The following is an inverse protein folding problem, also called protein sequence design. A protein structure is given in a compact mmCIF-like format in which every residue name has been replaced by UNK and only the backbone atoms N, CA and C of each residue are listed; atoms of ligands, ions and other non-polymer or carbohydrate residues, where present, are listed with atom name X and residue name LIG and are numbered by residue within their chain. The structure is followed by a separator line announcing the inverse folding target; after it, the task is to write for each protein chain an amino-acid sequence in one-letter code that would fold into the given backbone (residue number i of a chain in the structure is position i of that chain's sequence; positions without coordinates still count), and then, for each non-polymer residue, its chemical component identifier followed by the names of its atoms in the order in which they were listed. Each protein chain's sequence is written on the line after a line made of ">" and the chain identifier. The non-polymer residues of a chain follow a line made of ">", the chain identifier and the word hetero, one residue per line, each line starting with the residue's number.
data_IF_200869416505
#
_entry.id   IF_200869416505
#
_cell.length_a   1.000
_cell.length_b   1.000
_cell.length_c   1.000
_cell.angle_alpha   90.00
_cell.angle_beta   90.00
_cell.angle_gamma   90.00
#
_symmetry.space_group_name_H-M   'P 1'
#
loop_
_entity.id
_entity.type
_entity.pdbx_description
1 polymer ?
#
# COMPACT_ATOMS: atom_id res chain seq x y z
N UNK A 1 -7.01 6.00 14.23
CA UNK A 1 -5.61 5.52 14.67
C UNK A 1 -5.28 3.72 13.83
N UNK A 2 -4.65 3.72 12.79
CA UNK A 2 -4.54 2.72 12.01
C UNK A 2 -3.95 1.75 12.80
N UNK A 3 -4.13 0.71 13.05
CA UNK A 3 -3.14 -0.38 13.74
C UNK A 3 -2.21 -0.36 12.97
N UNK A 4 -0.90 -0.80 13.21
CA UNK A 4 0.40 -0.72 13.00
C UNK A 4 0.19 -2.15 11.75
N UNK A 5 0.36 -1.70 10.57
CA UNK A 5 0.98 -3.13 9.65
C UNK A 5 1.70 -4.22 10.40
N UNK A 6 0.89 -5.06 10.26
CA UNK A 6 1.83 -6.45 10.55
C UNK A 6 2.67 -6.90 10.41
N UNK A 7 3.85 -7.51 10.51
CA UNK A 7 4.96 -7.88 9.21
C UNK A 7 4.84 -8.68 8.84
N UNK A 8 4.56 -8.70 7.79
CA UNK A 8 3.96 -9.65 6.22
C UNK A 8 5.17 -10.42 6.03
N UNK A 9 5.40 -11.78 5.88
CA UNK A 9 6.11 -12.26 5.27
C UNK A 9 5.97 -12.48 3.92
N UNK A 10 6.67 -11.92 3.33
CA UNK A 10 6.69 -11.32 1.50
C UNK A 10 7.13 -12.93 0.79
N UNK A 11 6.41 -13.54 0.25
CA UNK A 11 6.13 -14.60 -0.40
C UNK A 11 7.43 -14.13 -1.84
N UNK A 12 8.17 -15.60 -1.91
CA UNK A 12 8.18 -15.81 -3.32
C UNK A 12 7.77 -15.14 -4.48
N UNK A 13 7.82 -14.53 -5.45
CA UNK A 13 7.41 -13.85 -6.53
C UNK A 13 6.68 -14.99 -8.01
N UNK A 14 5.40 -14.98 -7.67
CA UNK A 14 4.29 -16.22 -8.75
C UNK A 14 5.88 -15.79 -10.48
N UNK A 15 5.61 -17.18 -10.70
CA UNK A 15 6.13 -16.99 -12.58
C UNK A 15 5.89 -16.24 -13.01
N UNK A 16 6.49 -15.61 -13.44
CA UNK A 16 5.87 -14.28 -14.78
C UNK A 16 7.08 -13.99 -15.43
N UNK A 17 6.63 -13.49 -16.76
CA UNK A 17 7.18 -12.70 -18.09
C UNK A 17 7.51 -11.21 -18.30
N UNK A 18 6.77 -11.04 -17.04
CA UNK A 18 7.14 -9.28 -16.58
C UNK A 18 7.75 -9.55 -15.71
N UNK A 19 8.16 -7.95 -14.91
CA UNK A 19 9.12 -7.57 -13.71
C UNK A 19 7.65 -7.61 -12.93
N UNK A 20 7.77 -7.90 -11.42
CA UNK A 20 6.81 -7.92 -10.71
C UNK A 20 7.25 -6.98 -9.57
N UNK A 21 6.60 -6.23 -9.18
CA UNK A 21 6.72 -5.37 -7.34
C UNK A 21 6.24 -5.72 -6.57
N UNK A 22 6.31 -6.13 -5.60
CA UNK A 22 5.93 -6.51 -4.23
C UNK A 22 5.27 -5.27 -3.62
N UNK A 23 3.50 -5.48 -3.23
CA UNK A 23 2.83 -4.29 -2.93
C UNK A 23 3.00 -4.87 -1.64
N UNK A 24 3.01 -3.94 -0.65
CA UNK A 24 3.28 -4.84 0.73
C UNK A 24 1.52 -4.39 1.42
N UNK A 25 1.15 -5.25 2.46
CA UNK A 25 -0.47 -4.99 2.63
C UNK A 25 -0.76 -4.01 3.29
N UNK A 26 -1.56 -2.96 3.11
CA UNK A 26 -1.93 -1.44 3.32
C UNK A 26 -3.17 -1.46 3.79
N UNK A 27 -3.47 -0.28 4.66
CA UNK A 27 -5.15 0.04 4.96
C UNK A 27 -5.34 1.16 4.11
N UNK A 28 -7.07 0.76 3.26
CA UNK A 28 -6.97 1.46 2.54
C UNK A 28 -8.99 2.08 3.52
N UNK A 29 -9.18 3.32 2.79
CA UNK A 29 -10.31 3.80 3.80
C UNK A 29 -11.39 3.81 2.39
N UNK A 30 -12.68 2.38 3.08
CA UNK A 30 -13.78 2.34 2.37
C UNK A 30 -14.54 2.99 2.04
N UNK A 31 -15.02 3.99 2.74
CA UNK A 31 -15.94 5.06 3.02
C UNK A 31 -16.56 5.24 4.56
N UNK A 32 -16.07 4.19 5.26
CA UNK A 32 -17.10 3.83 6.37
C UNK A 32 -15.80 3.57 7.40
N UNK A 33 -14.74 2.73 6.91
CA UNK A 33 -13.91 2.14 7.42
C UNK A 33 -12.65 1.56 6.98
N UNK A 34 -11.20 1.59 8.17
CA UNK A 34 -10.10 1.06 7.37
C UNK A 34 -10.44 -0.29 7.25
N UNK A 35 -10.10 -1.06 6.14
CA UNK A 35 -9.76 -2.48 5.77
C UNK A 35 -7.73 -2.36 5.36
N UNK A 36 -7.49 -3.69 5.90
CA UNK A 36 -6.16 -4.13 5.44
C UNK A 36 -6.58 -5.04 3.90
N UNK A 37 -5.99 -4.92 3.62
CA UNK A 37 -5.53 -5.10 2.08
C UNK A 37 -4.21 -5.72 2.40
N UNK A 38 -4.12 -7.70 1.98
CA UNK A 38 -2.89 -8.32 2.17
C UNK A 38 -1.97 -7.72 1.02
N UNK A 39 -0.67 -7.49 0.92
CA UNK A 39 0.19 -7.67 0.31
C UNK A 39 0.01 -8.53 -1.20
N UNK A 40 0.54 -7.97 -2.00
CA UNK A 40 0.66 -8.92 -3.34
C UNK A 40 1.85 -8.43 -4.36
N UNK A 41 1.95 -9.39 -5.09
CA UNK A 41 3.13 -9.11 -6.31
C UNK A 41 2.11 -8.82 -7.37
N UNK A 42 2.07 -7.58 -7.93
CA UNK A 42 1.33 -7.06 -9.04
C UNK A 42 2.41 -6.19 -10.07
N UNK A 43 2.37 -6.57 -11.15
CA UNK A 43 3.25 -6.25 -12.50
C UNK A 43 3.33 -4.71 -12.71
N UNK A 44 5.12 -4.75 -12.62
CA UNK A 44 5.75 -3.28 -12.62
C UNK A 44 5.36 -2.06 -13.03
N UNK A 45 4.77 -2.68 -14.76
CA UNK A 45 4.41 -1.46 -15.24
C UNK A 45 5.49 -0.22 -15.77
N UNK A 46 4.66 0.93 -15.22
CA UNK A 46 5.41 2.39 -15.17
C UNK A 46 5.73 2.61 -13.81
N UNK A 47 4.92 1.84 -12.94
CA UNK A 47 5.13 2.47 -11.40
C UNK A 47 6.49 2.23 -11.04
N UNK A 48 6.61 3.38 -10.07
CA UNK A 48 7.94 3.60 -9.34
C UNK A 48 7.91 2.18 -8.01
N UNK A 49 9.39 1.62 -7.78
CA UNK A 49 9.53 0.76 -6.68
C UNK A 49 8.97 1.28 -5.66
N UNK A 50 8.91 2.19 -5.14
CA UNK A 50 9.05 2.71 -3.98
C UNK A 50 7.62 3.12 -3.31
N UNK A 51 6.58 1.97 -3.07
CA UNK A 51 5.41 2.16 -1.90
C UNK A 51 5.29 3.26 -0.47
N UNK A 52 4.54 4.08 -0.59
CA UNK A 52 4.13 4.72 0.54
C UNK A 52 2.53 3.96 1.27
N UNK A 53 2.96 3.37 2.32
CA UNK A 53 1.69 3.36 3.32
C UNK A 53 0.96 4.42 3.15
N UNK A 54 -0.18 3.91 3.42
CA UNK A 54 -1.82 5.08 3.84
C UNK A 54 -1.42 6.09 4.98
N UNK A 55 -1.33 7.22 4.83
CA UNK A 55 -1.18 7.95 5.80
C UNK A 55 -2.19 9.32 6.12
N UNK A 56 -2.15 9.85 7.75
CA UNK A 56 -2.93 10.94 7.66
C UNK A 56 -2.08 12.15 7.58
N UNK A 57 -2.67 12.65 6.61
CA UNK A 57 -1.31 14.63 6.46
C UNK A 57 -2.76 15.22 7.08
N UNK A 58 -2.01 16.09 7.15
CA UNK A 58 -2.47 17.46 8.08
C UNK A 58 -2.65 18.10 6.71
N UNK A 59 -3.84 18.44 6.61
CA UNK A 59 -4.61 19.63 5.35
C UNK A 59 -5.32 20.66 6.56
N UNK A 60 -4.40 21.90 6.74
CA UNK A 60 -4.68 23.53 7.49
C UNK A 60 -5.25 22.76 8.85
N UNK A 61 -6.28 22.90 9.33
CA UNK A 61 -7.28 22.52 10.77
C UNK A 61 -7.31 21.35 10.88
N UNK A 62 -7.41 20.59 9.72
CA UNK A 62 -8.21 18.84 9.69
C UNK A 62 -7.14 18.13 9.46
N UNK A 63 -7.38 16.90 9.10
CA UNK A 63 -6.36 15.69 9.14
C UNK A 63 -7.28 14.93 8.21
N UNK A 64 -6.62 14.19 6.91
CA UNK A 64 -7.05 14.15 5.71
C UNK A 64 -6.58 12.35 5.72
N UNK A 65 -6.98 11.44 5.38
CA UNK A 65 -6.21 10.43 5.03
C UNK A 65 -5.75 9.78 3.50
N UNK A 66 -4.44 9.64 3.47
CA UNK A 66 -3.71 9.85 1.91
C UNK A 66 -3.73 7.86 1.82
N UNK A 67 -4.62 7.58 0.79
CA UNK A 67 -4.68 6.33 0.41
C UNK A 67 -3.20 5.70 -0.08
N UNK A 68 -2.72 4.73 0.45
CA UNK A 68 -1.29 3.87 0.02
C UNK A 68 -1.00 4.27 -1.21
N UNK A 69 -0.18 4.47 -1.80
CA UNK A 69 -0.02 4.66 -3.04
C UNK A 69 1.66 4.25 -3.52
N UNK A 70 2.19 3.84 -5.21
CA UNK A 70 3.58 4.63 -5.57
C UNK A 70 4.23 5.92 -5.41
N UNK A 71 4.78 6.23 -4.81
CA UNK A 71 5.84 7.11 -4.78
C UNK A 71 6.30 7.37 -5.83
N UNK A 72 6.12 8.13 -6.31
CA UNK A 72 6.38 8.80 -7.80
C UNK A 72 8.06 9.28 -7.10
#
# INVERSE_FOLDING_TARGET
>A
MVPQAEPETVPLPPVSSKPLLWQPGHYEWDGAQFVWYKGEWIERGDRSTLWQDGYWQKDGNTFVWVPGHWAS
#
